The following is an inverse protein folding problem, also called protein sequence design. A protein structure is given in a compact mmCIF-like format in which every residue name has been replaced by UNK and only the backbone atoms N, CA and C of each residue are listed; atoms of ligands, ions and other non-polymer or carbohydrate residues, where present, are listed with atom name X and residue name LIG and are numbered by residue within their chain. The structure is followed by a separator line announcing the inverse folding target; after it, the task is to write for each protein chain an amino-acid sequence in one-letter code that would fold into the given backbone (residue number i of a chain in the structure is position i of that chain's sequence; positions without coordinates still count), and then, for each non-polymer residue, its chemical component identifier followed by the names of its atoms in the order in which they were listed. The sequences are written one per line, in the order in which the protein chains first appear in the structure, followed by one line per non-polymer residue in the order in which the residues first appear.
data_IF_366257107603
#
_entry.id   IF_366257107603
#
_cell.length_a   1.000
_cell.length_b   1.000
_cell.length_c   1.000
_cell.angle_alpha   90.00
_cell.angle_beta   90.00
_cell.angle_gamma   90.00
#
_symmetry.space_group_name_H-M   'P 1'
#
loop_
_entity.id
_entity.type
_entity.pdbx_description
1 polymer ?
#
# COMPACT_ATOMS: atom_id res chain seq x y z
N UNK A 1 -0.69 0.38 -14.18
CA UNK A 1 -1.40 -0.59 -13.88
C UNK A 1 -0.83 -1.29 -12.33
N UNK A 2 -1.63 -1.67 -11.65
CA UNK A 2 -1.46 -1.41 -10.47
C UNK A 2 -1.26 -3.27 -10.52
N UNK A 3 -0.33 -3.89 -9.21
CA UNK A 3 -0.11 -5.41 -9.67
C UNK A 3 -0.56 -5.80 -7.54
N UNK A 4 -1.47 -6.02 -7.64
CA UNK A 4 -1.79 -7.22 -6.62
C UNK A 4 -1.98 -8.42 -6.51
N UNK A 5 -1.55 -9.41 -5.58
CA UNK A 5 -1.92 -10.91 -5.61
C UNK A 5 -2.48 -10.67 -4.76
N UNK A 6 -3.81 -11.74 -5.27
CA UNK A 6 -4.72 -12.84 -4.17
C UNK A 6 -5.23 -13.46 -4.92
N UNK A 7 -6.05 -14.54 -4.81
CA UNK A 7 -6.41 -16.03 -5.55
C UNK A 7 -8.03 -15.11 -6.36
N UNK A 8 -8.74 -16.16 -7.17
CA UNK A 8 -9.80 -15.57 -7.53
C UNK A 8 -10.72 -16.35 -7.26
N UNK A 9 -12.29 -15.50 -7.18
CA UNK A 9 -13.14 -15.80 -6.71
C UNK A 9 -14.32 -14.35 -6.83
N UNK A 10 -15.45 -14.24 -7.64
CA UNK A 10 -16.40 -12.83 -7.48
C UNK A 10 -16.73 -12.42 -6.17
N UNK A 11 -15.72 -11.53 -5.92
CA UNK A 11 -15.65 -10.59 -4.76
C UNK A 11 -15.84 -9.29 -5.03
N UNK A 12 -16.34 -8.59 -4.14
CA UNK A 12 -16.71 -6.81 -3.84
C UNK A 12 -15.52 -6.62 -2.95
N UNK A 13 -14.80 -5.29 -3.91
CA UNK A 13 -14.04 -4.98 -2.54
C UNK A 13 -14.03 -3.69 -2.39
N UNK A 14 -13.87 -3.14 -1.30
CA UNK A 14 -14.24 -1.47 -0.53
C UNK A 14 -12.91 -1.01 -0.71
N UNK A 15 -12.84 0.09 -1.51
CA UNK A 15 -11.48 1.00 -1.49
C UNK A 15 -11.92 2.15 -0.36
N UNK A 16 -11.14 2.65 0.49
CA UNK A 16 -10.96 3.69 1.27
C UNK A 16 -9.90 4.59 1.34
N UNK A 17 -10.02 5.57 0.30
CA UNK A 17 -9.32 6.31 0.21
C UNK A 17 -8.43 6.91 1.56
N UNK A 18 -7.17 6.88 1.84
CA UNK A 18 -6.28 7.34 2.63
C UNK A 18 -5.46 8.26 1.77
N UNK A 19 -5.85 9.29 2.17
CA UNK A 19 -5.72 10.40 2.47
C UNK A 19 -5.87 10.96 3.51
N UNK A 20 -5.27 10.60 4.98
CA UNK A 20 -5.65 11.58 6.11
C UNK A 20 -7.03 10.62 6.99
N UNK A 21 -7.29 9.15 6.78
CA UNK A 21 -8.71 9.32 7.28
C UNK A 21 -7.86 8.62 8.68
N UNK A 22 -8.71 9.00 10.29
CA UNK A 22 -8.20 8.80 11.23
C UNK A 22 -9.02 7.24 11.39
N UNK A 23 -8.31 6.65 12.26
CA UNK A 23 -9.50 5.90 12.64
C UNK A 23 -11.27 6.04 13.10
N UNK A 24 -11.61 7.13 13.28
CA UNK A 24 -13.16 7.33 12.79
C UNK A 24 -13.32 7.61 11.38
N UNK A 25 -12.49 7.82 10.81
CA UNK A 25 -13.46 7.84 9.35
C UNK A 25 -13.35 6.75 8.78
N UNK A 26 -12.84 5.83 9.11
CA UNK A 26 -12.84 3.88 8.45
C UNK A 26 -13.42 3.89 9.35
N UNK A 27 -14.09 4.32 10.82
CA UNK A 27 -15.38 3.22 11.31
C UNK A 27 -16.27 3.94 10.71
N UNK A 28 -16.49 5.25 10.41
CA UNK A 28 -17.94 6.15 10.23
C UNK A 28 -17.89 5.57 8.76
N UNK A 29 -17.34 4.67 7.47
CA UNK A 29 -17.56 4.29 6.55
C UNK A 29 -17.95 2.88 6.39
N UNK A 30 -17.08 2.11 7.12
CA UNK A 30 -17.69 0.81 7.82
C UNK A 30 -18.92 0.50 8.34
N UNK A 31 -19.10 1.49 9.05
CA UNK A 31 -20.48 1.74 9.58
C UNK A 31 -21.69 2.12 9.34
N UNK A 32 -20.91 2.70 8.45
CA UNK A 32 -22.17 3.97 7.31
C UNK A 32 -22.79 2.86 5.80
N UNK A 33 -21.84 1.95 5.80
CA UNK A 33 -21.94 0.84 4.13
C UNK A 33 -23.09 0.23 4.95
N UNK A 34 -23.48 -0.25 5.87
CA UNK A 34 -24.27 -1.86 6.15
C UNK A 34 -23.56 -2.83 5.83
N UNK A 35 -22.07 -2.52 5.52
CA UNK A 35 -21.33 -4.24 4.87
C UNK A 35 -21.80 -5.18 6.37
N UNK A 36 -21.29 -6.28 5.16
CA UNK A 36 -21.86 -7.65 6.23
C UNK A 36 -20.98 -8.50 5.16
N UNK A 37 -21.05 -10.24 5.83
CA UNK A 37 -20.63 -10.84 5.17
C UNK A 37 -21.70 -11.06 4.09
N UNK A 38 -20.42 -11.85 3.14
CA UNK A 38 -20.85 -12.00 1.37
C UNK A 38 -20.67 -10.42 1.02
N UNK A 39 -20.66 -9.29 1.20
CA UNK A 39 -20.70 -7.74 0.64
C UNK A 39 -19.25 -7.01 0.22
N UNK A 40 -18.69 -7.17 1.56
CA UNK A 40 -16.91 -6.83 1.41
C UNK A 40 -16.47 -8.12 1.75
N UNK A 41 -15.13 -8.46 0.59
CA UNK A 41 -14.26 -9.48 0.88
C UNK A 41 -13.03 -8.96 1.44
N UNK A 42 -12.59 -7.86 0.53
CA UNK A 42 -11.70 -6.69 1.41
C UNK A 42 -11.82 -5.42 1.30
N UNK A 43 -11.08 -4.66 2.53
CA UNK A 43 -11.25 -3.74 2.94
C UNK A 43 -9.48 -3.86 2.64
N UNK A 44 -9.38 -2.24 1.42
CA UNK A 44 -8.48 -1.41 1.03
C UNK A 44 -8.15 -0.38 1.14
N UNK A 45 -6.64 0.16 1.80
CA UNK A 45 -5.95 1.30 1.51
C UNK A 45 -4.68 1.54 1.13
N UNK A 46 -4.60 2.66 0.83
CA UNK A 46 -3.56 2.82 0.10
C UNK A 46 -2.04 3.72 0.80
N UNK A 47 -0.99 3.53 0.35
CA UNK A 47 0.19 3.83 1.07
C UNK A 47 1.34 4.24 0.47
N UNK A 48 1.50 6.35 0.51
CA UNK A 48 2.67 6.84 0.00
C UNK A 48 3.06 7.44 1.34
N UNK A 49 4.12 7.24 2.25
CA UNK A 49 4.82 7.47 3.38
C UNK A 49 5.96 8.43 3.10
N UNK A 50 6.63 8.13 2.55
CA UNK A 50 7.67 9.39 2.03
C UNK A 50 7.63 10.79 1.30
N UNK A 51 6.28 11.02 1.04
CA UNK A 51 6.29 12.05 0.72
C UNK A 51 5.85 12.49 -0.93
N UNK A 52 6.00 13.52 -1.92
CA UNK A 52 5.97 13.68 -3.19
C UNK A 52 7.35 13.59 -3.76
N UNK A 53 7.32 12.74 -4.98
CA UNK A 53 8.17 12.12 -5.92
C UNK A 53 9.15 13.07 -6.39
N UNK A 54 8.53 14.68 -6.04
CA UNK A 54 9.98 15.54 -6.06
C UNK A 54 10.74 15.85 -4.94
N UNK A 55 10.23 15.45 -3.37
CA UNK A 55 10.91 15.57 -2.88
C UNK A 55 12.52 15.49 -2.45
N UNK A 56 13.35 16.43 -2.14
CA UNK A 56 14.59 16.13 -1.90
C UNK A 56 15.39 15.19 -1.07
N UNK A 57 14.25 14.83 -0.34
CA UNK A 57 14.89 13.95 0.89
C UNK A 57 14.63 12.59 0.97
N UNK A 58 13.64 12.10 -0.35
CA UNK A 58 13.37 10.99 -0.89
C UNK A 58 14.32 9.65 -0.43
N UNK A 59 16.13 9.93 -1.46
CA UNK A 59 16.44 9.20 -0.89
C UNK A 59 17.17 8.47 0.43
N UNK A 60 17.17 9.79 1.23
CA UNK A 60 17.40 9.78 2.94
C UNK A 60 16.34 8.82 3.63
N UNK A 61 15.16 9.42 2.93
CA UNK A 61 14.20 8.30 3.44
C UNK A 61 13.62 7.02 3.56
N UNK A 62 14.45 6.99 2.48
CA UNK A 62 14.45 5.15 2.21
C UNK A 62 15.00 4.83 2.72
N UNK A 63 16.01 4.97 2.86
CA UNK A 63 17.47 4.21 3.88
C UNK A 63 17.49 4.47 5.44
N UNK A 64 16.40 5.41 6.24
CA UNK A 64 16.33 5.63 7.54
C UNK A 64 14.88 4.58 8.31
N UNK A 65 15.03 3.57 8.63
CA UNK A 65 14.37 2.45 9.56
C UNK A 65 14.25 3.52 10.64
N UNK A 66 14.21 4.35 11.16
CA UNK A 66 13.54 5.09 12.17
C UNK A 66 12.02 5.83 11.49
N UNK A 67 12.68 6.46 10.09
CA UNK A 67 11.52 7.19 9.58
C UNK A 67 10.44 5.76 8.84
N UNK A 68 11.21 5.00 7.97
CA UNK A 68 10.14 4.07 7.82
C UNK A 68 9.39 3.07 8.65
N UNK A 69 9.69 3.23 10.02
CA UNK A 69 9.03 2.43 11.28
C UNK A 69 7.77 3.05 11.52
N UNK A 70 7.78 4.48 11.54
CA UNK A 70 6.28 5.64 11.42
C UNK A 70 5.02 4.96 10.82
N UNK A 71 4.79 4.03 9.80
CA UNK A 71 3.60 3.34 9.51
C UNK A 71 3.36 2.29 10.34
N UNK A 72 3.80 1.49 11.16
CA UNK A 72 3.76 0.37 11.33
C UNK A 72 1.92 0.63 11.99
N UNK A 73 2.39 1.74 13.02
CA UNK A 73 0.60 2.22 13.55
C UNK A 73 -0.32 2.22 13.20
N UNK A 74 -0.17 2.46 11.83
CA UNK A 74 -1.08 2.86 10.53
C UNK A 74 -1.50 1.22 10.26
N UNK A 75 -0.85 0.54 9.73
CA UNK A 75 -0.88 -1.15 9.37
C UNK A 75 -1.46 -1.39 10.82
N UNK A 76 -1.47 -1.78 12.09
CA UNK A 76 -2.17 -2.58 13.24
C UNK A 76 -2.93 -1.41 13.04
N UNK A 77 -3.36 -0.11 12.92
CA UNK A 77 -4.68 0.52 13.20
C UNK A 77 -5.77 -0.38 12.05
N UNK A 78 -5.48 -0.63 10.96
CA UNK A 78 -6.24 -1.02 9.97
C UNK A 78 -6.39 -2.30 9.94
N UNK A 79 -5.47 -3.57 11.03
CA UNK A 79 -5.97 -4.68 11.21
C UNK A 79 -6.56 -4.87 12.09
N UNK A 80 -6.84 -3.96 13.30
CA UNK A 80 -7.65 -3.72 14.56
C UNK A 80 -9.05 -3.00 14.25
N UNK A 81 -9.16 -2.37 12.76
CA UNK A 81 -9.89 -1.81 12.64
C UNK A 81 -10.87 -2.55 11.76
N UNK A 82 -10.57 -3.65 10.92
CA UNK A 82 -10.77 -4.75 9.88
C UNK A 82 -11.76 -5.58 10.85
N UNK A 83 -10.63 -6.11 12.09
CA UNK A 83 -10.81 -7.07 12.90
C UNK A 83 -12.49 -6.56 13.86
N UNK A 84 -12.49 -5.52 14.61
CA UNK A 84 -13.24 -5.31 15.05
C UNK A 84 -14.72 -4.57 14.81
N UNK A 85 -14.70 -3.56 13.31
CA UNK A 85 -16.03 -3.95 12.36
C UNK A 85 -16.38 -4.04 11.21
N UNK A 86 -15.43 -5.10 10.44
CA UNK A 86 -16.01 -5.97 9.28
C UNK A 86 -15.03 -7.44 9.65
N UNK A 87 -15.26 -7.85 10.40
CA UNK A 87 -14.65 -9.52 11.02
C UNK A 87 -15.09 -10.57 10.11
N UNK A 88 -15.66 -10.10 8.81
CA UNK A 88 -15.88 -11.17 7.56
C UNK A 88 -15.31 -10.46 6.47
N UNK A 89 -14.29 -9.42 6.36
CA UNK A 89 -13.35 -9.58 5.50
C UNK A 89 -12.25 -9.11 5.99
N UNK A 90 -11.00 -8.59 5.31
CA UNK A 90 -9.32 -8.24 5.35
C UNK A 90 -9.08 -7.37 4.97
N UNK A 91 -8.14 -7.01 5.26
CA UNK A 91 -7.43 -5.96 5.35
C UNK A 91 -5.89 -5.71 4.27
N UNK A 92 -6.10 -5.11 3.24
CA UNK A 92 -5.28 -4.84 2.16
C UNK A 92 -4.73 -3.88 1.32
N UNK A 93 -3.62 -3.62 1.12
CA UNK A 93 -3.18 -2.37 0.50
C UNK A 93 -3.44 -2.61 -0.76
N UNK A 94 -4.58 -1.86 -1.16
CA UNK A 94 -5.11 -1.75 -2.39
C UNK A 94 -4.22 -0.86 -3.35
N UNK A 95 -3.15 -0.29 -2.90
CA UNK A 95 -2.32 0.53 -3.43
C UNK A 95 -0.72 1.34 -3.17
N UNK A 96 0.23 0.82 -3.20
CA UNK A 96 1.34 1.15 -2.66
C UNK A 96 2.78 1.55 -3.57
N UNK A 97 2.98 3.09 -3.06
CA UNK A 97 4.20 3.50 -3.20
C UNK A 97 5.14 4.00 -2.14
N UNK A 98 6.49 4.27 -2.45
CA UNK A 98 7.23 5.26 -1.45
C UNK A 98 6.56 6.78 -1.40
N UNK A 99 6.44 7.14 -2.54
CA UNK A 99 6.09 8.28 -3.25
C UNK A 99 5.07 8.71 -4.04
N UNK A 100 4.14 9.58 -3.79
CA UNK A 100 2.87 9.83 -4.29
C UNK A 100 3.67 10.77 -5.81
N UNK A 101 2.71 11.31 -6.60
CA UNK A 101 3.12 11.83 -7.97
C UNK A 101 4.20 11.73 -8.85
N UNK A 102 4.04 9.85 -9.29
CA UNK A 102 4.86 8.92 -9.86
C UNK A 102 6.09 8.49 -9.46
N UNK A 103 6.75 8.95 -8.15
CA UNK A 103 7.53 8.51 -7.57
C UNK A 103 8.87 9.50 -7.87
N UNK A 104 10.15 9.65 -7.20
CA UNK A 104 11.38 9.94 -7.88
C UNK A 104 12.22 9.58 -8.50
N UNK A 105 13.30 10.07 -9.02
CA UNK A 105 14.07 9.15 -9.99
C UNK A 105 14.89 8.53 -9.38
N UNK A 106 14.93 8.07 -7.45
CA UNK A 106 15.18 7.65 -6.83
C UNK A 106 14.08 5.92 -6.83
N UNK A 107 13.01 5.98 -6.66
CA UNK A 107 11.58 5.12 -6.45
C UNK A 107 11.95 4.17 -7.55
N UNK A 108 12.83 3.67 -8.55
CA UNK A 108 13.08 2.95 -9.76
C UNK A 108 14.24 2.46 -9.27
N UNK A 109 15.25 2.56 -8.48
CA UNK A 109 16.51 2.02 -7.83
C UNK A 109 16.58 1.17 -6.95
N UNK A 110 17.81 0.58 -6.91
CA UNK A 110 17.49 -0.18 -5.79
C UNK A 110 17.93 0.33 -4.24
N UNK A 111 17.88 1.65 -4.24
CA UNK A 111 17.46 2.38 -2.85
C UNK A 111 15.99 2.50 -2.74
N UNK A 112 15.20 2.47 -3.62
CA UNK A 112 13.60 2.43 -3.23
C UNK A 112 13.08 0.84 -2.95
N UNK A 113 13.93 0.07 -3.17
CA UNK A 113 13.64 -1.66 -2.96
C UNK A 113 13.77 -2.14 -1.27
N UNK A 114 14.54 -0.58 -0.54
CA UNK A 114 14.56 -1.13 0.70
C UNK A 114 13.13 -0.62 1.53
N UNK A 115 12.46 0.62 1.00
CA UNK A 115 10.94 0.94 1.20
C UNK A 115 10.57 -0.32 1.05
N UNK A 116 10.38 -0.61 -0.24
CA UNK A 116 9.69 -1.49 -0.26
C UNK A 116 9.36 -3.21 0.19
N UNK A 117 10.62 -3.65 0.59
CA UNK A 117 10.95 -4.77 1.95
C UNK A 117 10.33 -4.40 2.69
N UNK A 118 10.55 -3.35 3.65
CA UNK A 118 10.29 -3.10 4.40
C UNK A 118 8.63 -2.94 4.81
N UNK A 119 8.25 -2.16 3.84
CA UNK A 119 6.47 -2.37 3.94
C UNK A 119 5.75 -4.01 3.64
N UNK A 120 6.26 -4.27 2.74
CA UNK A 120 6.02 -6.64 2.03
C UNK A 120 6.22 -6.81 3.58
N UNK A 121 7.18 -6.43 4.75
CA UNK A 121 7.48 -7.41 5.83
C UNK A 121 6.57 -6.68 6.77
N UNK A 122 5.87 -5.31 7.04
CA UNK A 122 5.13 -4.66 7.81
C UNK A 122 3.60 -4.97 7.88
N UNK A 123 3.19 -5.24 5.89
CA UNK A 123 1.60 -5.86 5.86
C UNK A 123 1.89 -7.04 6.40
N UNK A 124 3.09 -8.32 5.80
CA UNK A 124 2.64 -9.66 6.44
C UNK A 124 2.76 -9.69 8.00
N UNK A 125 3.66 -9.02 8.46
CA UNK A 125 3.60 -8.89 10.22
C UNK A 125 2.02 -8.40 10.95
N UNK A 126 1.34 -7.40 10.33
CA UNK A 126 0.19 -7.31 10.69
C UNK A 126 -1.23 -7.49 9.59
N UNK A 127 -1.02 -8.66 9.21
CA UNK A 127 -2.14 -9.74 8.45
C UNK A 127 -2.74 -9.13 7.58
N UNK A 128 -2.27 -8.38 6.76
CA UNK A 128 -2.66 -7.76 5.40
C UNK A 128 -2.49 -8.49 4.14
N UNK A 129 -3.62 -9.10 3.88
CA UNK A 129 -3.71 -10.16 2.54
C UNK A 129 -3.71 -10.59 1.61
N UNK A 130 -3.40 -9.13 0.73
CA UNK A 130 -2.64 -8.46 -0.71
C UNK A 130 -2.04 -7.47 -0.50
N UNK A 131 -1.23 -7.30 -1.40
CA UNK A 131 -0.15 -6.22 -0.92
C UNK A 131 -0.38 -6.05 -2.86
N UNK A 132 -1.18 -4.32 -3.28
CA UNK A 132 -0.86 -4.05 -4.75
C UNK A 132 0.35 -2.81 -4.48
N UNK A 133 0.87 -3.19 -5.40
CA UNK A 133 2.43 -2.34 -6.19
C UNK A 133 1.83 -0.97 -7.27
N UNK A 134 2.20 -0.02 -6.57
CA UNK A 134 2.02 0.90 -8.23
C UNK A 134 3.18 0.88 -8.34
N UNK A 135 3.39 0.56 -9.67
CA UNK A 135 2.69 0.05 -10.80
C UNK A 135 3.93 -0.99 -11.51
N UNK A 136 3.38 -1.70 -11.80
CA UNK A 136 3.99 -2.63 -12.55
C UNK A 136 4.60 -1.75 -14.10
N UNK A 137 3.85 -0.97 -14.70
CA UNK A 137 4.31 -0.07 -15.55
C UNK A 137 3.71 1.26 -15.58
N UNK A 138 4.44 2.12 -15.81
CA UNK A 138 4.20 3.45 -15.25
C UNK A 138 4.76 4.65 -14.24
N UNK A 139 5.05 5.68 -14.29
CA UNK A 139 6.14 6.49 -13.56
C UNK A 139 7.41 5.66 -13.02
N UNK A 140 8.40 6.84 -12.71
CA UNK A 140 9.75 6.45 -12.10
C UNK A 140 9.61 5.20 -10.74
N UNK A 141 8.53 4.87 -9.86
CA UNK A 141 8.64 3.75 -9.20
C UNK A 141 7.94 2.07 -9.83
N UNK A 142 8.51 2.64 -11.12
CA UNK A 142 7.37 1.60 -11.89
C UNK A 142 8.12 0.12 -11.85
N UNK A 143 7.96 -1.09 -12.06
CA UNK A 143 8.52 -2.62 -11.71
C UNK A 143 9.38 -2.50 -12.80
N UNK A 144 8.54 -2.56 -14.23
CA UNK A 144 9.34 -2.45 -15.37
C UNK A 144 9.57 -0.89 -15.86
N UNK A 145 10.79 -0.60 -16.49
CA UNK A 145 10.70 1.08 -17.38
C UNK A 145 9.66 0.43 -18.44
N UNK A 146 9.13 1.95 -18.70
CA UNK A 146 8.14 2.41 -19.06
C UNK A 146 8.12 2.12 -20.61
N UNK A 147 9.90 2.29 -21.18
CA UNK A 147 9.91 2.37 -22.84
C UNK A 147 10.64 0.94 -23.14
N UNK A 148 11.21 0.49 -22.02
CA UNK A 148 12.11 -0.14 -22.50
C UNK A 148 11.46 -2.12 -22.04
N UNK A 149 10.48 -1.28 -21.16
CA UNK A 149 10.31 -2.91 -20.26
C UNK A 149 11.29 -3.69 -19.56
N UNK A 150 12.19 -3.60 -19.31
CA UNK A 150 13.51 -3.80 -18.60
C UNK A 150 12.71 -3.74 -17.41
N UNK A 151 13.25 -4.78 -16.53
CA UNK A 151 12.75 -4.90 -14.60
C UNK A 151 13.75 -4.11 -14.14
N UNK A 152 13.24 -2.77 -13.29
CA UNK A 152 14.05 -2.10 -12.17
C UNK A 152 13.98 -3.41 -11.22
N UNK A 153 15.22 -2.62 -9.97
CA UNK A 153 15.44 -3.54 -9.20
C UNK A 153 13.92 -4.22 -8.22
N UNK A 154 13.16 -3.62 -8.10
CA UNK A 154 11.99 -4.23 -7.39
C UNK A 154 11.47 -4.66 -8.15
N UNK A 155 11.60 -5.36 -9.07
CA UNK A 155 10.75 -6.19 -9.90
C UNK A 155 11.39 -8.01 -9.26
N UNK A 156 12.12 -7.94 -9.14
CA UNK A 156 13.02 -9.48 -8.20
C UNK A 156 12.51 -9.34 -6.76
N UNK A 157 11.85 -9.05 -6.01
CA UNK A 157 11.94 -8.93 -5.01
C UNK A 157 10.33 -9.20 -4.10
#
# INVERSE_FOLDING_TARGET
MILCGKAAGTHQILEISSIILSQRDIMSTLGNLNSGPNVVDAVTYHIYNLGPGGSKELFDKMQDPFFLSQIAQTFKNEEETVKDFGPWSSAWIGEAEGAFNSGGPESGTFVGSFWYLDQLGMASKFNHRAYCRQALIGGNYALLDTQTFIPNPDYYR
#
